data_IF_115099264069
#
_entry.id   IF_115099264069
#
_cell.length_a   1.000
_cell.length_b   1.000
_cell.length_c   1.000
_cell.angle_alpha   90.00
_cell.angle_beta   90.00
_cell.angle_gamma   90.00
#
_symmetry.space_group_name_H-M   'P 1'
#
loop_
_entity.id
_entity.type
_entity.pdbx_description
1 polymer ?
#
# COMPACT_ATOMS: atom_id res chain seq x y z
N UNK A 1 -28.22 -38.52 -6.07
CA UNK A 1 -28.37 -37.13 -5.79
C UNK A 1 -26.74 -36.16 -6.11
N UNK A 2 -26.00 -37.07 -6.14
CA UNK A 2 -24.59 -36.64 -6.29
C UNK A 2 -24.55 -36.22 -7.74
N UNK A 3 -25.16 -36.57 -9.02
CA UNK A 3 -25.00 -35.47 -9.63
C UNK A 3 -25.68 -34.34 -10.12
N UNK A 4 -27.22 -34.25 -8.97
CA UNK A 4 -27.28 -33.13 -8.82
C UNK A 4 -26.63 -31.81 -8.21
N UNK A 5 -25.98 -32.06 -7.12
CA UNK A 5 -24.89 -30.89 -6.91
C UNK A 5 -24.09 -30.75 -7.81
N UNK A 6 -23.43 -31.75 -8.69
CA UNK A 6 -22.41 -31.63 -9.66
C UNK A 6 -22.96 -30.85 -10.66
N UNK A 7 -23.96 -30.38 -11.22
CA UNK A 7 -24.44 -29.51 -12.49
C UNK A 7 -24.68 -28.18 -12.01
N UNK A 8 -24.88 -28.05 -10.22
CA UNK A 8 -24.52 -26.90 -9.50
C UNK A 8 -23.50 -26.24 -9.46
N UNK A 9 -22.58 -26.79 -9.82
CA UNK A 9 -21.13 -26.24 -9.70
C UNK A 9 -20.50 -26.12 -11.07
N UNK A 10 -21.21 -27.14 -11.87
CA UNK A 10 -20.29 -26.87 -13.54
C UNK A 10 -20.86 -25.74 -14.02
N UNK A 11 -21.91 -25.23 -14.02
CA UNK A 11 -22.25 -24.44 -14.84
C UNK A 11 -21.72 -22.82 -14.30
N UNK A 12 -21.32 -22.21 -12.91
CA UNK A 12 -20.90 -21.62 -12.41
C UNK A 12 -19.38 -21.95 -12.77
N UNK A 13 -18.71 -22.93 -12.67
CA UNK A 13 -17.60 -23.04 -13.45
C UNK A 13 -17.47 -22.94 -15.15
N UNK A 14 -18.22 -23.10 -16.06
CA UNK A 14 -17.91 -23.00 -17.12
C UNK A 14 -18.28 -21.33 -17.24
N UNK A 15 -19.37 -20.28 -16.34
CA UNK A 15 -20.02 -19.12 -17.31
C UNK A 15 -18.98 -18.03 -16.25
N UNK A 16 -17.92 -18.67 -15.10
CA UNK A 16 -17.41 -17.79 -14.18
C UNK A 16 -18.32 -17.32 -13.12
N UNK A 17 -19.61 -17.04 -13.01
CA UNK A 17 -20.49 -16.33 -12.41
C UNK A 17 -21.37 -17.19 -12.11
N UNK A 18 -22.16 -17.04 -11.18
CA UNK A 18 -23.92 -17.76 -10.69
C UNK A 18 -24.65 -17.20 -11.64
N UNK A 19 -25.72 -17.93 -12.56
CA UNK A 19 -26.33 -17.20 -13.52
C UNK A 19 -27.46 -16.31 -12.77
N UNK A 20 -27.87 -16.82 -11.56
CA UNK A 20 -28.53 -16.04 -10.59
C UNK A 20 -28.06 -14.43 -10.56
N UNK A 21 -27.30 -14.22 -10.44
CA UNK A 21 -26.62 -12.99 -10.30
C UNK A 21 -26.86 -12.38 -11.76
N UNK A 22 -26.90 -12.56 -12.83
CA UNK A 22 -26.89 -12.26 -14.18
C UNK A 22 -28.32 -12.02 -13.93
N UNK A 23 -29.19 -12.47 -13.72
CA UNK A 23 -30.72 -12.04 -14.16
C UNK A 23 -30.83 -11.00 -13.17
N UNK A 24 -30.43 -10.92 -11.88
CA UNK A 24 -30.50 -10.08 -10.66
C UNK A 24 -30.12 -8.74 -11.07
N UNK A 25 -28.95 -8.74 -12.14
CA UNK A 25 -27.99 -7.54 -12.44
C UNK A 25 -29.21 -6.91 -13.83
N UNK A 26 -29.95 -8.15 -14.66
CA UNK A 26 -30.73 -7.80 -15.58
C UNK A 26 -32.26 -7.30 -15.25
N UNK A 27 -32.86 -7.75 -14.26
CA UNK A 27 -33.62 -6.99 -13.71
C UNK A 27 -33.24 -5.84 -13.19
N UNK A 28 -32.53 -5.28 -12.31
CA UNK A 28 -31.97 -3.85 -12.36
C UNK A 28 -32.11 -2.94 -13.28
N UNK A 29 -31.45 -3.67 -14.15
CA UNK A 29 -31.23 -2.59 -15.68
C UNK A 29 -32.45 -2.95 -16.56
N UNK A 30 -33.28 -3.11 -16.28
CA UNK A 30 -34.33 -3.54 -16.96
C UNK A 30 -35.81 -2.71 -15.82
N UNK A 31 -35.63 -2.55 -14.76
CA UNK A 31 -36.65 -1.10 -13.67
C UNK A 31 -36.19 0.35 -14.00
N UNK A 32 -34.41 0.18 -14.48
CA UNK A 32 -34.29 1.52 -14.53
C UNK A 32 -35.06 2.43 -15.99
N UNK A 33 -34.81 1.50 -16.98
CA UNK A 33 -35.53 2.25 -18.03
C UNK A 33 -37.33 2.46 -18.12
N UNK A 34 -37.73 1.39 -17.13
CA UNK A 34 -39.47 1.42 -16.80
C UNK A 34 -39.74 2.75 -15.71
N UNK A 35 -38.94 2.77 -15.09
CA UNK A 35 -39.37 4.24 -14.20
C UNK A 35 -38.95 5.06 -15.34
N UNK A 36 -37.70 5.76 -16.23
CA UNK A 36 -37.38 6.63 -16.70
C UNK A 36 -38.26 6.61 -17.88
N UNK A 37 -38.86 5.41 -18.57
CA UNK A 37 -40.48 5.73 -19.29
C UNK A 37 -41.74 6.29 -18.66
N UNK A 38 -41.98 5.72 -16.98
CA UNK A 38 -43.14 6.34 -16.28
C UNK A 38 -43.24 7.81 -16.18
N UNK A 39 -41.61 8.27 -15.59
CA UNK A 39 -41.69 9.89 -15.95
C UNK A 39 -41.44 10.93 -16.53
N UNK A 40 -41.07 9.84 -18.56
CA UNK A 40 -41.35 10.41 -19.41
C UNK A 40 -42.53 10.68 -19.64
N UNK A 41 -43.91 9.45 -19.49
CA UNK A 41 -45.18 10.03 -19.75
C UNK A 41 -45.99 10.92 -19.12
N UNK A 42 -45.00 10.87 -17.40
CA UNK A 42 -45.73 11.79 -16.68
C UNK A 42 -45.73 13.36 -16.91
N UNK A 43 -44.04 13.12 -17.54
CA UNK A 43 -43.73 14.84 -17.98
C UNK A 43 -44.58 15.33 -19.08
N UNK A 44 -45.26 14.05 -20.21
CA UNK A 44 -45.72 14.66 -21.10
C UNK A 44 -47.22 14.93 -20.76
N UNK A 45 -47.69 13.80 -20.02
CA UNK A 45 -49.10 14.28 -19.64
C UNK A 45 -49.48 15.77 -19.23
N UNK A 46 -48.33 16.08 -18.09
CA UNK A 46 -48.39 17.22 -16.99
C UNK A 46 -48.14 18.32 -18.44
N UNK A 47 -47.56 18.10 -19.00
CA UNK A 47 -47.35 19.32 -20.23
C UNK A 47 -48.60 19.29 -20.96
N UNK A 48 -49.36 18.06 -21.84
CA UNK A 48 -50.28 18.11 -22.26
C UNK A 48 -51.72 18.82 -21.63
N UNK A 49 -51.58 18.36 -20.12
CA UNK A 49 -52.97 19.24 -19.29
C UNK A 49 -52.72 20.87 -18.85
N UNK A 50 -51.19 21.25 -18.95
CA UNK A 50 -50.84 22.60 -18.71
C UNK A 50 -51.50 23.50 -20.76
N UNK A 51 -50.88 22.89 -21.61
CA UNK A 51 -51.88 23.56 -22.70
C UNK A 51 -53.16 23.76 -22.91
N UNK A 52 -53.86 22.54 -22.08
CA UNK A 52 -55.29 22.38 -22.22
C UNK A 52 -55.69 23.50 -21.10
N UNK A 53 -55.03 23.69 -20.27
CA UNK A 53 -55.59 24.57 -19.08
C UNK A 53 -55.89 25.98 -19.27
N UNK A 54 -55.07 26.13 -20.85
CA UNK A 54 -54.98 27.74 -20.69
C UNK A 54 -56.63 28.23 -21.91
N UNK A 55 -57.50 27.14 -21.45
CA UNK A 55 -58.64 27.32 -22.73
C UNK A 55 -59.86 26.51 -21.18
N UNK A 56 -59.76 26.37 -19.89
CA UNK A 56 -60.32 25.90 -19.43
C UNK A 56 -60.46 26.39 -17.61
N UNK A 57 -61.49 26.27 -17.02
CA UNK A 57 -61.66 27.00 -15.59
C UNK A 57 -60.84 26.68 -14.47
N UNK A 58 -60.33 27.20 -13.76
CA UNK A 58 -59.39 27.01 -12.84
C UNK A 58 -59.84 25.87 -11.84
N UNK A 59 -61.34 25.50 -11.46
CA UNK A 59 -61.95 24.44 -10.85
C UNK A 59 -61.20 23.18 -11.98
N UNK A 60 -62.26 22.98 -12.94
CA UNK A 60 -61.84 22.04 -14.18
C UNK A 60 -60.48 21.82 -13.96
N UNK A 61 -59.47 22.95 -14.52
CA UNK A 61 -57.86 22.41 -14.46
C UNK A 61 -57.29 21.63 -13.39
N UNK A 62 -57.88 22.34 -11.88
CA UNK A 62 -57.32 21.17 -10.63
C UNK A 62 -58.14 19.73 -10.87
N UNK A 63 -59.62 19.99 -11.74
CA UNK A 63 -60.06 18.37 -11.65
C UNK A 63 -59.32 17.28 -12.90
N UNK A 64 -58.80 17.47 -13.93
CA UNK A 64 -57.97 17.41 -14.82
C UNK A 64 -56.71 17.24 -14.74
N UNK A 65 -55.80 17.73 -13.60
CA UNK A 65 -54.44 17.85 -13.01
C UNK A 65 -55.16 16.24 -11.98
N UNK A 66 -55.99 16.60 -11.18
CA UNK A 66 -55.75 15.18 -10.05
C UNK A 66 -56.51 13.67 -10.67
N UNK A 67 -57.72 13.54 -11.96
CA UNK A 67 -57.48 12.59 -12.63
C UNK A 67 -56.03 12.12 -13.59
N UNK A 68 -55.38 13.19 -13.84
CA UNK A 68 -54.50 12.82 -14.34
C UNK A 68 -53.48 11.77 -13.60
N UNK A 69 -53.14 12.42 -12.18
CA UNK A 69 -52.25 11.85 -11.17
C UNK A 69 -52.59 10.66 -10.67
N UNK A 70 -53.92 10.53 -10.48
CA UNK A 70 -54.58 9.25 -9.73
C UNK A 70 -54.74 8.07 -11.30
N UNK A 71 -55.06 8.28 -12.40
CA UNK A 71 -54.48 7.47 -13.72
C UNK A 71 -53.32 7.46 -13.68
N UNK A 72 -52.20 7.91 -13.34
CA UNK A 72 -51.02 7.60 -13.62
C UNK A 72 -50.35 6.71 -12.55
N UNK A 73 -50.73 6.85 -11.33
CA UNK A 73 -50.63 6.80 -9.97
C UNK A 73 -51.22 4.99 -10.09
N UNK A 74 -52.35 4.68 -10.62
CA UNK A 74 -52.84 3.29 -10.98
C UNK A 74 -52.02 2.63 -12.06
N UNK A 75 -51.96 3.26 -13.02
CA UNK A 75 -50.84 3.15 -14.64
C UNK A 75 -49.42 2.47 -13.73
N UNK A 76 -48.96 2.91 -12.90
CA UNK A 76 -47.47 2.63 -12.72
C UNK A 76 -47.75 1.40 -11.95
N UNK A 77 -48.65 1.21 -10.45
CA UNK A 77 -48.71 0.09 -9.63
C UNK A 77 -49.05 -1.25 -10.90
N UNK A 78 -50.17 -0.44 -11.68
CA UNK A 78 -50.51 -1.68 -12.69
C UNK A 78 -48.74 -2.63 -13.61
N UNK A 79 -48.36 -1.46 -14.38
CA UNK A 79 -47.23 -2.10 -14.45
C UNK A 79 -45.77 -2.54 -13.57
N UNK A 80 -45.97 -2.05 -12.75
CA UNK A 80 -45.16 -2.53 -11.92
C UNK A 80 -45.40 -3.91 -11.58
N UNK A 81 -46.49 -4.22 -11.02
CA UNK A 81 -47.25 -5.70 -10.66
C UNK A 81 -46.92 -6.80 -11.73
N UNK A 82 -47.04 -5.95 -12.94
CA UNK A 82 -46.94 -6.55 -13.97
C UNK A 82 -45.62 -7.69 -15.01
N UNK A 83 -44.74 -6.04 -14.96
CA UNK A 83 -43.25 -6.59 -14.75
C UNK A 83 -42.39 -7.22 -14.01
N UNK A 84 -42.93 -7.68 -12.40
CA UNK A 84 -42.92 -8.09 -11.69
C UNK A 84 -42.65 -9.72 -11.87
N UNK A 85 -43.81 -9.59 -11.68
CA UNK A 85 -44.65 -10.99 -12.62
C UNK A 85 -43.63 -11.43 -13.67
N UNK A 86 -43.69 -10.82 -14.97
CA UNK A 86 -43.19 -11.23 -16.04
C UNK A 86 -41.70 -11.52 -15.33
N UNK A 87 -41.08 -10.87 -14.82
CA UNK A 87 -39.46 -11.31 -14.32
C UNK A 87 -39.42 -12.09 -13.79
N UNK A 88 -40.06 -12.89 -12.68
CA UNK A 88 -40.25 -13.99 -12.30
C UNK A 88 -40.51 -14.75 -12.88
N UNK A 89 -41.28 -15.01 -13.84
CA UNK A 89 -41.84 -16.11 -15.26
C UNK A 89 -40.21 -16.27 -15.67
N UNK A 90 -39.73 -15.38 -15.94
CA UNK A 90 -38.65 -15.07 -16.99
C UNK A 90 -37.24 -15.83 -16.04
N UNK A 91 -36.99 -15.54 -14.79
CA UNK A 91 -36.06 -15.97 -14.25
C UNK A 91 -36.59 -17.33 -13.74
N UNK A 92 -37.48 -17.84 -13.31
CA UNK A 92 -37.72 -19.68 -13.83
C UNK A 92 -37.61 -19.88 -14.62
N UNK A 93 -38.05 -19.46 -15.84
CA UNK A 93 -37.75 -19.89 -17.14
C UNK A 93 -35.94 -20.11 -17.62
N UNK A 94 -35.91 -18.65 -17.48
CA UNK A 94 -34.53 -19.13 -18.03
C UNK A 94 -33.28 -20.09 -17.07
N UNK A 95 -33.44 -20.25 -15.73
CA UNK A 95 -32.71 -21.00 -15.18
C UNK A 95 -32.99 -22.52 -15.07
N UNK A 96 -34.32 -22.80 -15.77
CA UNK A 96 -34.70 -24.16 -16.38
C UNK A 96 -34.44 -24.54 -17.92
N UNK A 97 -33.99 -23.31 -19.04
CA UNK A 97 -33.82 -24.11 -19.81
C UNK A 97 -32.89 -23.24 -20.27
N UNK A 98 -32.24 -22.33 -20.23
CA UNK A 98 -31.55 -21.92 -20.85
C UNK A 98 -29.67 -22.47 -19.90
N UNK A 99 -30.02 -22.00 -18.71
CA UNK A 99 -29.05 -22.35 -17.74
C UNK A 99 -29.47 -23.91 -17.01
N UNK A 100 -29.79 -24.80 -17.66
CA UNK A 100 -30.23 -25.88 -17.39
C UNK A 100 -29.56 -27.23 -18.51
N UNK A 101 -28.46 -27.94 -17.97
CA UNK A 101 -27.65 -29.13 -18.49
C UNK A 101 -28.51 -30.07 -18.01
N UNK A 102 -29.25 -31.04 -18.59
CA UNK A 102 -29.87 -32.13 -19.10
C UNK A 102 -28.71 -33.33 -17.81
N UNK A 103 -29.00 -34.24 -16.78
CA UNK A 103 -28.32 -34.83 -16.28
C UNK A 103 -27.58 -36.13 -17.05
N UNK A 104 -28.31 -36.32 -18.26
CA UNK A 104 -27.96 -37.56 -19.18
C UNK A 104 -26.54 -36.85 -19.54
N UNK A 105 -26.22 -35.84 -19.84
CA UNK A 105 -25.12 -35.46 -20.81
C UNK A 105 -23.91 -34.83 -19.82
N UNK A 106 -23.21 -35.79 -20.27
CA UNK A 106 -21.50 -35.75 -19.63
C UNK A 106 -20.82 -34.58 -20.15
N UNK A 107 -21.05 -33.03 -20.02
CA UNK A 107 -20.18 -31.92 -20.23
C UNK A 107 -18.70 -32.07 -19.79
N UNK A 108 -18.07 -32.41 -20.55
CA UNK A 108 -16.23 -31.88 -20.06
C UNK A 108 -16.45 -30.59 -20.66
N UNK A 109 -15.67 -29.44 -19.77
CA UNK A 109 -15.02 -28.58 -19.98
C UNK A 109 -13.58 -28.32 -20.88
N UNK A 110 -13.45 -27.31 -21.56
CA UNK A 110 -12.36 -27.45 -21.54
C UNK A 110 -11.39 -27.26 -20.55
N UNK A 111 -10.96 -26.68 -19.50
CA UNK A 111 -10.47 -27.01 -18.48
C UNK A 111 -10.44 -28.68 -18.12
N UNK A 112 -10.86 -28.93 -17.84
CA UNK A 112 -10.86 -30.42 -17.30
C UNK A 112 -10.33 -31.31 -18.49
N UNK A 113 -9.90 -30.81 -19.95
CA UNK A 113 -9.53 -31.34 -20.94
C UNK A 113 -8.21 -32.27 -20.73
N UNK A 114 -7.95 -33.00 -19.93
CA UNK A 114 -6.24 -33.26 -19.99
C UNK A 114 -6.27 -33.43 -17.88
N UNK A 115 -7.17 -33.30 -17.77
CA UNK A 115 -7.06 -33.57 -16.12
C UNK A 115 -7.09 -35.17 -15.81
N UNK A 116 -6.09 -35.76 -15.29
CA UNK A 116 -5.62 -37.39 -14.71
C UNK A 116 -5.53 -36.65 -13.26
N UNK A 117 -6.44 -37.65 -13.22
CA UNK A 117 -7.60 -37.21 -11.82
C UNK A 117 -6.44 -39.02 -10.70
N UNK A 118 -5.98 -39.80 -11.70
CA UNK A 118 -5.03 -40.67 -11.08
C UNK A 118 -3.78 -40.32 -10.99
N UNK A 119 -3.23 -39.22 -10.28
CA UNK A 119 -2.13 -38.79 -9.70
C UNK A 119 -1.63 -39.40 -8.50
N UNK A 120 -0.66 -39.71 -8.72
CA UNK A 120 0.02 -40.36 -7.11
C UNK A 120 -0.56 -39.14 -6.02
N UNK A 121 -0.98 -39.48 -4.83
CA UNK A 121 -0.72 -38.30 -3.89
C UNK A 121 0.77 -37.70 -3.29
N UNK A 122 1.96 -39.25 -3.54
CA UNK A 122 2.94 -38.08 -3.07
C UNK A 122 3.34 -37.34 -3.70
N UNK A 123 2.93 -37.17 -5.48
CA UNK A 123 3.76 -36.22 -6.38
C UNK A 123 2.84 -34.99 -6.10
N UNK A 124 1.09 -34.69 -5.84
CA UNK A 124 0.67 -33.64 -5.22
C UNK A 124 1.86 -33.08 -3.97
N UNK A 125 2.18 -33.99 -3.16
CA UNK A 125 2.64 -33.20 -1.93
C UNK A 125 4.47 -33.13 -2.58
N UNK A 126 4.70 -33.59 -3.15
CA UNK A 126 5.94 -33.20 -3.60
C UNK A 126 5.40 -31.36 -4.38
N UNK A 127 4.79 -31.13 -5.50
CA UNK A 127 4.40 -30.19 -6.27
C UNK A 127 3.79 -28.54 -4.61
N UNK A 128 3.43 -29.17 -4.10
CA UNK A 128 3.17 -28.43 -3.01
C UNK A 128 3.54 -27.77 -2.35
N UNK A 129 5.12 -28.68 -2.17
CA UNK A 129 6.32 -28.27 -1.37
C UNK A 129 7.03 -27.20 -2.43
N UNK A 130 7.25 -27.70 -3.22
CA UNK A 130 8.19 -26.79 -4.60
C UNK A 130 7.56 -25.69 -4.45
N UNK A 131 5.35 -25.37 -4.64
CA UNK A 131 5.17 -23.95 -4.88
C UNK A 131 5.58 -23.57 -3.58
N UNK A 132 5.42 -23.78 -2.42
CA UNK A 132 5.62 -23.24 -1.02
C UNK A 132 7.39 -22.74 -1.34
N UNK A 133 8.16 -23.57 -1.32
CA UNK A 133 9.89 -23.34 -1.86
C UNK A 133 9.87 -21.80 -2.76
N UNK A 134 8.84 -21.85 -4.01
CA UNK A 134 8.80 -20.90 -5.41
C UNK A 134 8.03 -19.94 -4.31
N UNK A 135 7.22 -19.41 -3.42
CA UNK A 135 6.78 -18.63 -2.67
C UNK A 135 7.85 -18.08 -2.19
N UNK A 136 8.56 -18.82 -1.05
CA UNK A 136 9.51 -17.83 -0.34
C UNK A 136 10.61 -17.50 -1.52
N UNK A 137 11.01 -17.91 -2.33
CA UNK A 137 12.19 -17.58 -3.35
C UNK A 137 11.66 -15.98 -4.15
N UNK A 138 10.55 -16.10 -4.27
CA UNK A 138 9.52 -15.04 -4.54
C UNK A 138 9.06 -13.45 -3.36
N UNK A 139 8.90 -14.06 -2.56
CA UNK A 139 9.27 -13.39 -1.38
C UNK A 139 10.63 -13.00 -0.89
N UNK A 140 11.77 -13.31 -1.63
CA UNK A 140 13.12 -13.43 -0.79
C UNK A 140 13.68 -12.32 -1.86
N UNK A 141 13.11 -12.58 -3.35
CA UNK A 141 13.50 -11.65 -4.44
C UNK A 141 12.78 -9.93 -4.43
N UNK A 142 11.46 -10.55 -4.10
CA UNK A 142 10.73 -8.93 -3.67
C UNK A 142 11.43 -8.25 -2.66
N UNK A 143 11.78 -8.90 -1.47
CA UNK A 143 12.36 -8.29 0.09
C UNK A 143 13.80 -7.35 -0.98
N UNK A 144 14.83 -8.42 -1.62
CA UNK A 144 15.93 -7.83 -2.09
C UNK A 144 15.94 -6.83 -3.36
N UNK A 145 14.72 -6.85 -3.78
CA UNK A 145 14.73 -5.72 -5.03
C UNK A 145 14.19 -4.38 -4.33
N UNK A 146 13.26 -4.74 -2.97
CA UNK A 146 12.85 -3.33 -2.59
C UNK A 146 13.90 -2.51 -2.09
N UNK A 147 15.20 -3.53 -1.06
CA UNK A 147 16.41 -2.62 -0.38
C UNK A 147 17.62 -2.67 -1.53
N UNK A 148 17.52 -2.99 -2.84
CA UNK A 148 18.14 -2.54 -4.04
C UNK A 148 17.53 -1.33 -4.00
N UNK A 149 16.19 -1.11 -4.06
CA UNK A 149 15.61 0.04 -4.87
C UNK A 149 16.02 1.27 -4.16
N UNK A 150 16.00 1.26 -2.43
CA UNK A 150 15.81 2.01 -1.65
C UNK A 150 17.73 2.27 -1.53
N UNK A 151 18.39 1.36 -1.24
CA UNK A 151 20.06 1.74 -2.15
C UNK A 151 20.52 2.49 -3.31
N UNK A 152 19.87 2.40 -4.09
CA UNK A 152 20.45 3.14 -5.41
C UNK A 152 20.13 4.61 -5.53
N UNK A 153 18.39 5.68 -5.08
CA UNK A 153 19.14 7.16 -4.85
C UNK A 153 20.44 7.38 -3.38
N UNK A 154 21.12 6.90 -2.39
CA UNK A 154 21.63 6.52 -1.39
C UNK A 154 23.08 6.51 -2.51
N UNK A 155 23.45 5.38 -3.06
CA UNK A 155 24.42 4.80 -3.34
C UNK A 155 24.79 6.27 -4.25
N UNK A 156 23.73 6.58 -5.18
CA UNK A 156 23.63 7.89 -6.36
C UNK A 156 23.92 9.64 -5.84
N UNK A 157 23.66 9.81 -4.46
CA UNK A 157 23.80 10.58 -3.60
C UNK A 157 25.66 10.64 -3.46
N UNK A 158 25.57 9.49 -2.56
CA UNK A 158 27.17 9.55 -2.36
C UNK A 158 28.01 9.57 -3.35
N UNK A 159 27.95 8.96 -4.56
CA UNK A 159 28.79 9.53 -5.93
C UNK A 159 28.74 10.68 -5.97
N UNK A 160 27.16 11.35 -6.05
CA UNK A 160 27.43 13.23 -6.19
C UNK A 160 27.96 13.54 -5.33
N UNK A 161 28.18 13.03 -4.27
CA UNK A 161 28.99 13.89 -3.07
C UNK A 161 30.24 13.94 -3.20
N UNK A 162 30.99 12.43 -3.31
CA UNK A 162 32.31 12.01 -4.04
C UNK A 162 32.85 12.79 -4.49
N UNK A 163 31.88 12.99 -6.53
CA UNK A 163 32.20 13.55 -7.58
C UNK A 163 32.18 14.91 -7.21
N UNK A 164 31.70 15.71 -6.91
CA UNK A 164 31.75 17.71 -6.32
C UNK A 164 32.79 17.65 -5.20
N UNK A 165 32.81 16.54 -4.65
CA UNK A 165 34.53 16.65 -3.41
C UNK A 165 35.87 16.97 -4.44
N UNK A 166 35.22 15.43 -5.40
CA UNK A 166 36.88 15.43 -6.36
C UNK A 166 36.48 16.73 -6.91
N UNK A 167 35.94 17.04 -7.70
CA UNK A 167 35.75 18.44 -8.21
C UNK A 167 36.82 19.59 -7.89
N UNK A 168 35.99 19.64 -6.55
CA UNK A 168 36.38 20.83 -5.67
C UNK A 168 37.94 20.92 -5.40
N UNK A 169 38.44 19.48 -4.93
CA UNK A 169 39.80 19.12 -5.03
C UNK A 169 40.55 19.25 -6.29
N UNK A 170 40.07 18.77 -7.42
CA UNK A 170 40.95 18.82 -8.78
C UNK A 170 41.10 20.02 -9.24
N UNK A 171 40.81 21.25 -8.77
CA UNK A 171 41.53 22.22 -8.78
C UNK A 171 42.93 22.34 -8.39
N UNK A 172 43.62 21.89 -7.14
CA UNK A 172 44.30 21.59 -6.45
C UNK A 172 45.30 20.56 -7.87
N UNK A 173 46.54 21.26 -7.83
CA UNK A 173 46.96 20.33 -9.13
C UNK A 173 47.45 19.15 -8.44
N UNK A 174 47.58 18.12 -9.18
CA UNK A 174 48.48 16.94 -8.87
C UNK A 174 49.91 17.26 -8.36
N UNK A 175 49.94 18.30 -7.78
CA UNK A 175 51.53 18.24 -7.70
C UNK A 175 51.85 17.26 -6.54
N UNK A 176 53.04 16.84 -6.58
CA UNK A 176 53.63 16.30 -5.61
C UNK A 176 53.25 17.43 -3.97
N UNK A 177 53.25 17.25 -2.87
CA UNK A 177 53.35 18.09 -1.76
C UNK A 177 54.77 18.80 -1.86
N UNK A 178 54.55 20.20 -2.21
CA UNK A 178 55.74 20.83 -2.07
C UNK A 178 56.47 20.58 -1.00
N UNK A 179 57.78 20.26 -0.30
CA UNK A 179 58.25 19.95 0.61
C UNK A 179 57.88 20.76 2.11
N UNK A 180 57.86 22.09 1.51
CA UNK A 180 57.36 23.52 2.65
C UNK A 180 56.32 22.50 2.98
N UNK A 181 55.07 22.39 3.22
CA UNK A 181 54.10 21.79 3.13
C UNK A 181 54.27 20.86 4.27
N UNK A 182 54.52 20.23 4.30
CA UNK A 182 54.47 18.64 4.84
C UNK A 182 55.88 18.80 5.88
N UNK A 183 56.71 20.24 5.65
CA UNK A 183 57.35 20.25 6.44
C UNK A 183 57.14 21.54 7.48
N UNK A 184 56.12 22.16 6.64
CA UNK A 184 55.68 23.38 8.49
C UNK A 184 54.56 22.88 8.93
N UNK A 185 53.63 21.49 8.24
CA UNK A 185 53.13 20.97 9.29
C UNK A 185 53.76 20.18 10.55
N UNK A 186 54.73 19.29 9.69
CA UNK A 186 56.08 18.77 10.76
C UNK A 186 56.80 19.50 12.02
N UNK A 187 56.70 21.09 11.17
CA UNK A 187 57.70 22.21 12.11
C UNK A 187 56.29 22.45 13.31
N UNK A 188 55.45 22.72 12.56
CA UNK A 188 53.72 23.04 13.69
C UNK A 188 53.35 21.62 14.38
N UNK A 189 53.68 20.75 14.25
CA UNK A 189 53.48 19.38 15.24
C UNK A 189 54.62 19.16 16.08
N UNK A 190 56.04 19.84 15.58
CA UNK A 190 57.32 19.94 16.64
C UNK A 190 57.31 21.24 17.32
N UNK A 191 56.73 22.25 17.13
CA UNK A 191 56.16 23.58 17.71
C UNK A 191 54.94 23.49 18.59
N UNK A 192 54.11 22.24 18.49
CA UNK A 192 53.43 21.96 19.85
C UNK A 192 54.03 21.09 20.58
N UNK A 193 53.96 21.55 22.63
CA UNK A 193 54.88 20.89 23.10
C UNK A 193 54.32 19.67 23.11
N UNK A 194 55.13 18.37 23.10
CA UNK A 194 55.13 16.83 23.33
C UNK A 194 54.00 17.39 24.64
N UNK A 195 52.51 16.34 24.46
CA UNK A 195 51.62 15.99 25.45
C UNK A 195 52.49 15.07 26.73
N UNK A 196 52.84 15.96 27.74
CA UNK A 196 53.21 15.60 28.74
C UNK A 196 51.79 15.00 29.21
N UNK A 197 52.15 13.36 29.23
CA UNK A 197 50.55 12.92 29.94
C UNK A 197 50.09 13.06 31.35
N UNK A 198 49.53 14.03 30.99
CA UNK A 198 49.08 14.45 32.96
C UNK A 198 48.48 13.04 33.22
N UNK A 199 49.02 12.96 34.71
CA UNK A 199 48.34 11.92 35.63
C UNK A 199 47.05 11.74 35.69
N UNK A 200 46.76 11.31 35.07
CA UNK A 200 45.12 10.55 34.21
C UNK A 200 44.25 11.00 35.69
N UNK A 201 44.49 11.51 36.93
CA UNK A 201 43.65 11.32 38.06
C UNK A 201 43.10 13.47 37.92
N UNK A 202 43.87 14.21 37.38
CA UNK A 202 43.88 16.07 37.58
C UNK A 202 42.47 16.40 36.33
N UNK A 203 42.32 15.79 35.07
CA UNK A 203 41.55 16.41 34.23
C UNK A 203 40.41 15.52 34.16
N UNK A 204 39.78 15.10 35.02
CA UNK A 204 37.94 14.75 35.39
C UNK A 204 37.28 16.21 35.96
N UNK A 205 36.54 16.66 35.12
CA UNK A 205 35.50 17.65 35.77
C UNK A 205 34.20 16.86 36.51
N UNK A 206 34.03 17.48 37.42
CA UNK A 206 33.36 16.77 38.66
C UNK A 206 32.05 15.94 38.00
N UNK A 207 31.76 15.71 36.66
CA UNK A 207 30.68 15.38 36.42
C UNK A 207 30.52 13.88 35.79
N UNK A 208 32.00 13.73 35.99
CA UNK A 208 32.59 12.15 35.09
C UNK A 208 32.86 11.07 36.63
N UNK A 209 32.31 11.73 37.71
CA UNK A 209 32.31 10.62 39.09
C UNK A 209 31.33 10.46 39.48
N UNK A 210 30.16 10.36 38.28
CA UNK A 210 28.95 9.48 38.66
C UNK A 210 28.85 8.63 37.58
N UNK A 211 29.75 7.47 38.05
CA UNK A 211 29.66 6.17 37.27
C UNK A 211 28.38 5.42 38.18
N UNK A 212 27.30 5.64 37.92
CA UNK A 212 26.40 4.47 38.41
C UNK A 212 27.47 3.13 37.80
N UNK A 213 27.27 2.68 39.03
CA UNK A 213 28.01 0.98 38.96
C UNK A 213 26.92 -0.23 38.24
N UNK A 214 25.80 0.31 38.09
CA UNK A 214 24.94 -0.60 37.70
C UNK A 214 24.61 0.10 35.89
N UNK A 215 24.75 0.60 35.36
CA UNK A 215 24.72 1.20 33.86
C UNK A 215 26.14 0.20 32.91
N UNK A 216 26.00 -0.03 31.92
CA UNK A 216 26.75 -0.51 31.12
C UNK A 216 27.80 0.62 30.47
N UNK A 217 29.09 0.60 30.09
CA UNK A 217 29.69 1.49 29.79
C UNK A 217 29.67 1.86 28.25
N UNK A 218 28.96 1.36 27.32
CA UNK A 218 28.58 1.72 26.31
C UNK A 218 26.71 2.70 26.31
N UNK A 219 26.18 2.29 27.66
CA UNK A 219 24.83 3.09 27.81
C UNK A 219 25.12 4.49 28.57
N UNK A 220 26.16 4.82 28.54
CA UNK A 220 26.82 5.91 29.72
C UNK A 220 26.84 7.13 28.33
N UNK A 221 26.52 6.93 27.20
CA UNK A 221 26.46 8.11 26.20
C UNK A 221 27.38 7.75 25.13
N UNK A 222 27.74 8.71 23.85
CA UNK A 222 28.52 8.55 22.70
C UNK A 222 29.35 8.50 23.62
N UNK A 223 30.19 9.01 24.00
CA UNK A 223 32.30 9.17 24.70
C UNK A 223 32.16 7.54 25.02
N UNK A 224 31.15 7.36 26.16
CA UNK A 224 31.25 5.82 26.55
C UNK A 224 31.02 4.54 25.31
N UNK A 225 30.44 4.60 24.15
CA UNK A 225 30.77 3.61 23.42
C UNK A 225 32.07 3.66 22.64
N UNK A 226 32.39 4.91 22.60
CA UNK A 226 33.81 5.41 21.61
C UNK A 226 34.97 4.74 22.20
N UNK A 227 34.78 4.90 23.83
CA UNK A 227 36.41 3.85 24.79
C UNK A 227 35.95 2.79 25.01
N UNK A 228 34.55 2.10 24.57
CA UNK A 228 34.63 0.75 25.02
C UNK A 228 34.85 0.21 23.80
N UNK A 229 34.50 0.94 22.35
CA UNK A 229 34.48 0.06 21.26
C UNK A 229 35.96 0.11 20.70
N UNK A 230 36.92 1.35 20.85
CA UNK A 230 38.20 1.31 21.34
C UNK A 230 38.81 0.29 21.89
N UNK A 231 38.48 0.43 22.88
CA UNK A 231 38.68 -1.32 24.05
C UNK A 231 38.84 -2.00 23.59
N UNK A 232 37.93 -2.47 22.86
CA UNK A 232 37.54 -4.14 21.85
C UNK A 232 38.48 -4.03 20.62
N UNK A 233 38.84 -2.88 20.52
CA UNK A 233 39.81 -2.80 19.02
C UNK A 233 40.86 -3.28 19.84
N UNK A 234 41.54 -2.91 20.78
CA UNK A 234 42.71 -2.93 21.67
C UNK A 234 42.98 -4.75 22.03
N UNK A 235 41.72 -5.00 22.67
CA UNK A 235 41.81 -6.64 22.80
C UNK A 235 42.02 -7.56 21.52
N UNK A 236 41.18 -7.15 20.25
CA UNK A 236 41.11 -7.82 19.33
C UNK A 236 42.68 -8.22 18.64
N UNK A 237 43.07 -6.66 18.64
CA UNK A 237 44.92 -6.57 18.28
C UNK A 237 45.43 -7.50 19.18
N UNK A 238 45.13 -7.74 20.29
CA UNK A 238 45.87 -8.33 21.39
C UNK A 238 46.11 -9.36 21.88
N UNK A 239 45.25 -10.33 20.38
CA UNK A 239 44.92 -11.87 19.80
C UNK A 239 43.91 -12.78 20.97
N UNK A 240 43.08 -12.41 21.70
CA UNK A 240 42.22 -13.22 22.62
C UNK A 240 41.54 -13.16 21.52
N UNK A 241 40.53 -14.35 21.56
CA UNK A 241 39.88 -14.78 20.82
C UNK A 241 38.61 -14.70 21.65
N UNK A 242 37.50 -13.87 21.48
CA UNK A 242 36.29 -13.55 22.33
C UNK A 242 35.17 -14.29 21.98
N UNK A 243 34.74 -14.98 22.33
CA UNK A 243 33.25 -15.82 22.07
C UNK A 243 32.19 -14.82 22.31
N UNK A 244 31.28 -15.47 21.14
CA UNK A 244 30.03 -14.71 20.66
C UNK A 244 29.50 -13.98 22.30
N UNK A 245 29.46 -12.95 22.36
CA UNK A 245 29.01 -12.27 23.65
C UNK A 245 27.60 -12.34 23.75
N UNK A 246 26.91 -13.27 24.00
CA UNK A 246 25.48 -13.09 24.61
C UNK A 246 25.14 -12.29 25.08
N UNK A 247 25.67 -11.01 26.18
CA UNK A 247 25.26 -10.45 27.01
C UNK A 247 24.76 -8.82 26.01
N UNK A 248 25.23 -8.94 24.40
CA UNK A 248 24.81 -8.00 23.88
C UNK A 248 23.92 -8.48 23.12
N UNK A 249 23.74 -9.50 22.63
CA UNK A 249 22.54 -10.08 22.18
C UNK A 249 21.27 -9.67 23.26
N UNK A 250 21.53 -10.29 24.41
CA UNK A 250 20.66 -10.39 25.81
C UNK A 250 19.65 -8.78 25.96
N UNK A 251 21.41 -8.16 25.54
CA UNK A 251 20.24 -6.47 25.68
C UNK A 251 19.79 -5.60 24.97
N UNK A 252 19.95 -6.33 23.57
CA UNK A 252 19.43 -6.12 22.11
C UNK A 252 18.14 -6.80 22.46
N UNK A 253 17.93 -7.35 22.91
CA UNK A 253 16.92 -8.01 22.93
C UNK A 253 15.94 -7.86 24.16
N UNK A 254 16.85 -6.72 25.30
CA UNK A 254 15.74 -6.35 26.23
C UNK A 254 15.34 -5.01 26.51
N UNK A 255 16.17 -4.06 25.36
CA UNK A 255 16.06 -2.27 24.94
C UNK A 255 15.06 -2.12 23.69
N UNK A 256 15.26 -3.19 22.99
CA UNK A 256 14.68 -3.17 21.63
C UNK A 256 13.66 -4.51 21.16
N UNK A 257 13.03 -5.28 22.19
CA UNK A 257 12.22 -6.20 21.50
C UNK A 257 12.90 -7.23 20.76
N UNK A 258 12.18 -8.10 20.12
CA UNK A 258 12.40 -8.75 18.88
C UNK A 258 12.69 -8.06 17.93
N UNK A 259 13.52 -8.12 17.40
CA UNK A 259 13.43 -7.20 15.81
C UNK A 259 12.54 -7.61 14.93
N UNK A 260 11.76 -8.22 14.92
CA UNK A 260 10.81 -8.35 14.20
C UNK A 260 9.50 -7.17 14.78
N UNK A 261 9.42 -6.97 16.11
CA UNK A 261 8.28 -6.10 17.44
C UNK A 261 8.20 -4.59 16.42
N UNK A 262 9.83 -4.33 16.22
CA UNK A 262 10.60 -2.44 15.99
C UNK A 262 10.34 -2.66 14.64
N UNK A 263 10.50 -3.86 13.33
CA UNK A 263 10.12 -3.64 12.16
C UNK A 263 8.50 -3.17 12.10
N UNK A 264 7.59 -3.98 13.32
CA UNK A 264 6.36 -3.53 12.64
C UNK A 264 5.61 -2.38 13.14
N UNK A 265 6.91 -1.59 14.39
CA UNK A 265 6.41 -0.23 15.08
C UNK A 265 6.84 0.74 13.97
N UNK A 266 8.07 0.60 13.18
CA UNK A 266 8.16 1.61 12.52
C UNK A 266 7.62 1.56 11.19
N UNK A 267 6.77 0.24 10.70
CA UNK A 267 5.80 0.38 9.65
C UNK A 267 4.29 1.03 10.15
N UNK A 268 4.29 0.98 10.82
CA UNK A 268 3.34 1.54 12.23
C UNK A 268 3.29 3.14 11.90
N UNK A 269 4.47 3.43 12.47
CA UNK A 269 5.08 4.77 12.62
C UNK A 269 5.02 5.94 11.33
N UNK A 270 5.19 5.01 10.11
CA UNK A 270 5.06 5.70 8.61
C UNK A 270 3.74 5.47 8.68
N UNK A 271 3.20 4.79 8.56
CA UNK A 271 1.75 4.50 8.41
C UNK A 271 0.78 5.32 9.16
N UNK A 272 1.16 6.31 10.07
CA UNK A 272 0.60 7.24 10.83
C UNK A 272 1.20 8.46 10.18
N UNK A 273 2.37 8.98 10.03
CA UNK A 273 3.10 9.89 9.58
C UNK A 273 2.59 10.26 7.80
N UNK A 274 1.99 9.39 7.30
CA UNK A 274 1.41 9.25 5.87
C UNK A 274 0.13 9.72 5.99
N UNK A 275 -0.94 9.46 7.41
CA UNK A 275 -2.24 9.61 7.53
C UNK A 275 -2.23 11.43 8.39
N UNK A 276 -1.49 11.70 8.69
CA UNK A 276 -1.73 13.44 8.57
C UNK A 276 -1.78 14.04 7.85
N UNK A 277 -2.55 15.12 7.49
CA UNK A 277 -2.82 15.97 5.72
C UNK A 277 -2.43 17.00 6.90
N UNK A 278 -1.39 17.94 6.21
CA UNK A 278 -0.54 19.22 6.21
C UNK A 278 -1.18 20.15 6.03
N UNK A 279 -1.58 20.35 7.11
CA UNK A 279 -2.33 21.93 7.51
C UNK A 279 -1.63 23.04 8.32
N UNK A 280 -1.39 23.98 7.55
CA UNK A 280 -0.47 25.16 8.35
C UNK A 280 0.44 25.35 7.69
N UNK A 281 1.15 25.98 6.55
CA UNK A 281 1.35 27.39 6.96
C UNK A 281 1.25 28.19 5.65
N UNK A 282 1.10 29.68 5.80
CA UNK A 282 0.77 30.74 5.28
C UNK A 282 1.80 31.42 4.11
N UNK A 283 1.71 32.49 3.59
CA UNK A 283 2.10 33.38 2.70
C UNK A 283 3.67 33.33 2.00
N UNK A 284 3.53 33.42 0.70
CA UNK A 284 3.80 34.79 -0.28
C UNK A 284 3.61 34.49 -0.92
N UNK A 285 3.57 35.44 -1.88
CA UNK A 285 3.29 35.36 -4.31
C UNK A 285 1.99 35.44 -4.25
N UNK A 286 1.75 36.45 -3.76
CA UNK A 286 0.36 37.26 -5.06
C UNK A 286 0.22 38.56 -4.77
N UNK A 287 1.60 39.02 -5.49
CA UNK A 287 1.80 40.85 -5.93
C UNK A 287 2.68 40.65 -7.32
N UNK A 288 2.46 39.92 -8.12
CA UNK A 288 2.40 40.30 -9.41
C UNK A 288 1.66 40.27 -10.34
N UNK A 289 0.52 40.43 -10.20
CA UNK A 289 -0.49 40.75 -11.77
C UNK A 289 -1.15 42.02 -11.86
N UNK A 290 -0.44 43.20 -11.33
CA UNK A 290 -0.95 44.45 -12.03
C UNK A 290 -0.42 45.31 -12.59
N UNK A 291 0.68 44.43 -13.87
CA UNK A 291 1.08 45.54 -14.79
C UNK A 291 0.85 44.21 -16.04
N UNK A 292 -0.18 44.28 -16.56
CA UNK A 292 -0.55 44.49 -18.09
C UNK A 292 -1.86 44.47 -18.69
N UNK A 293 -2.28 45.59 -18.48
CA UNK A 293 -3.25 46.81 -18.76
C UNK A 293 -2.59 48.10 -19.29
N UNK A 294 -2.54 48.14 -20.42
CA UNK A 294 -1.79 49.37 -21.16
C UNK A 294 -1.14 48.16 -22.49
N UNK A 295 -1.48 48.49 -23.69
CA UNK A 295 -1.98 48.14 -24.78
C UNK A 295 -2.98 47.03 -25.94
#
# INVERSE_FOLDING_TARGET
MSSQLEIGSLLPEILGFHPQRLLDDLINAANEPIYQCTDHVLNFMSAWAKERAENISKEEQEDLAREIEEGLVAFQTLLESHVDLAFDYFEVWTLRNIFFIPPELQVTVPHQRGLDLNQDPSREAELFKEIGELREQLRNKRRLNRLLKSALPISNAQLARARARSDSISFLPSRPPSPSLAETLSKLTSSLPDPVPPEVESLIPPALQQQDPTKRPWEQGRTGYVQWAVSRLIQRTNGDDIDKDTEIDNAQREVFGDAEDLWNLHGSLEAEKASRPRDLELADIKSDSKKRKLE
#
